data_IF_660785046811
#
_entry.id   IF_660785046811
#
_cell.length_a   1.000
_cell.length_b   1.000
_cell.length_c   1.000
_cell.angle_alpha   90.00
_cell.angle_beta   90.00
_cell.angle_gamma   90.00
#
_symmetry.space_group_name_H-M   'P 1'
#
loop_
_entity.id
_entity.type
_entity.pdbx_description
1 polymer ?
#
# COMPACT_ATOMS: atom_id res chain seq x y z
N UNK A 1 4.70 -11.64 7.11
CA UNK A 1 5.33 -11.70 5.86
C UNK A 1 5.20 -10.65 4.87
N UNK A 2 6.07 -9.93 3.75
CA UNK A 2 5.65 -9.20 2.86
C UNK A 2 5.86 -9.98 1.07
N UNK A 3 5.54 -9.82 0.49
CA UNK A 3 5.95 -10.54 -0.88
C UNK A 3 6.73 -9.27 -1.61
N UNK A 4 7.72 -9.73 -2.34
CA UNK A 4 8.26 -8.59 -3.56
C UNK A 4 7.98 -9.62 -4.83
N UNK A 5 8.23 -9.16 -5.87
CA UNK A 5 8.51 -9.20 -7.35
C UNK A 5 8.53 -8.05 -8.56
N UNK A 6 8.91 -8.69 -9.22
CA UNK A 6 9.44 -7.06 -10.61
C UNK A 6 7.63 -7.57 -11.52
N UNK A 7 6.93 -8.12 -11.41
CA UNK A 7 4.88 -8.13 -11.45
C UNK A 7 4.90 -7.41 -10.72
N UNK A 8 4.05 -5.92 -11.10
CA UNK A 8 2.39 -5.20 -10.99
C UNK A 8 1.89 -6.18 -9.79
N UNK A 9 1.23 -5.25 -9.04
CA UNK A 9 0.19 -5.90 -8.25
C UNK A 9 0.56 -6.99 -7.61
N UNK A 10 1.88 -6.93 -6.97
CA UNK A 10 2.78 -8.06 -5.68
C UNK A 10 1.29 -7.84 -4.37
N UNK A 11 1.18 -7.05 -4.07
CA UNK A 11 0.31 -7.14 -2.95
C UNK A 11 -1.29 -6.87 -3.07
N UNK A 12 -2.11 -7.58 -2.86
CA UNK A 12 -3.58 -8.16 -3.01
C UNK A 12 -4.65 -7.50 -1.89
N UNK A 13 -3.77 -7.86 -0.54
CA UNK A 13 -4.40 -7.51 0.88
C UNK A 13 -3.18 -6.36 1.92
N UNK A 14 -3.83 -6.13 2.57
CA UNK A 14 -3.38 -4.94 3.54
C UNK A 14 -2.46 -6.41 4.61
N UNK A 15 -1.59 -5.86 4.29
CA UNK A 15 -0.36 -6.54 5.21
C UNK A 15 0.08 -5.20 6.60
N UNK A 16 0.80 -6.24 7.60
CA UNK A 16 0.93 -5.12 8.67
C UNK A 16 1.83 -5.53 9.06
N UNK A 17 2.90 -4.71 9.62
CA UNK A 17 4.32 -4.91 10.07
C UNK A 17 4.36 -3.91 11.51
N UNK A 18 4.74 -4.06 12.24
CA UNK A 18 4.95 -3.87 13.69
C UNK A 18 6.28 -3.63 13.55
N UNK A 19 6.89 -2.39 13.96
CA UNK A 19 8.26 -1.76 14.64
C UNK A 19 7.84 -1.25 15.88
N UNK A 20 8.79 -1.93 16.69
CA UNK A 20 8.77 -1.23 18.36
C UNK A 20 9.80 -0.55 18.49
N UNK A 21 10.52 0.60 18.99
CA UNK A 21 11.49 1.53 19.53
C UNK A 21 11.03 1.80 20.87
N UNK A 22 12.11 1.58 21.68
CA UNK A 22 11.69 2.11 22.95
C UNK A 22 10.34 2.32 23.65
N UNK A 23 9.55 3.71 23.57
CA UNK A 23 8.41 3.48 24.14
C UNK A 23 7.37 4.05 23.07
N UNK A 24 7.78 3.47 21.74
CA UNK A 24 7.04 3.70 20.84
C UNK A 24 6.35 2.71 19.83
N UNK A 25 5.66 2.20 18.97
CA UNK A 25 5.26 1.27 18.05
C UNK A 25 4.64 1.92 17.32
N UNK A 26 5.39 1.70 15.94
CA UNK A 26 4.65 2.31 14.56
C UNK A 26 4.22 0.82 13.60
N UNK A 27 2.60 0.96 13.28
CA UNK A 27 2.17 0.15 12.38
C UNK A 27 2.63 0.33 11.16
N UNK A 28 3.11 -0.33 10.13
CA UNK A 28 3.23 -0.04 8.82
C UNK A 28 2.39 -0.61 8.07
N UNK A 29 1.40 0.19 7.27
CA UNK A 29 0.14 -0.88 6.97
C UNK A 29 0.47 -0.63 5.04
N UNK A 30 1.14 -2.10 4.87
CA UNK A 30 1.00 -2.09 3.30
C UNK A 30 0.12 -1.99 2.56
N UNK A 31 -0.39 -1.41 1.72
CA UNK A 31 -1.53 -1.36 0.77
C UNK A 31 -1.44 -1.84 -0.86
N UNK A 32 -2.55 -2.45 -1.61
CA UNK A 32 -2.31 -2.71 -2.79
C UNK A 32 -2.05 -1.38 -3.73
N UNK A 33 -1.70 -1.17 -4.73
CA UNK A 33 -0.94 -0.05 -5.27
C UNK A 33 -2.32 0.39 -5.87
N UNK A 34 -2.55 1.49 -5.86
CA UNK A 34 -3.39 2.13 -6.46
C UNK A 34 -3.32 2.62 -8.03
N UNK A 35 -4.36 2.38 -9.10
CA UNK A 35 -4.93 2.42 -10.25
C UNK A 35 -5.97 2.37 -10.68
N UNK A 36 -6.35 2.73 -11.80
CA UNK A 36 -7.38 2.43 -12.38
C UNK A 36 -8.17 1.09 -12.28
N UNK A 37 -9.62 0.56 -11.87
CA UNK A 37 -9.57 -1.14 -11.80
C UNK A 37 -10.63 -1.01 -13.25
N UNK A 38 -10.33 -2.67 -13.26
CA UNK A 38 -10.98 -3.36 -14.96
C UNK A 38 -11.96 -4.34 -14.64
N UNK A 39 -11.27 -4.61 -13.27
CA UNK A 39 -12.00 -6.02 -12.74
C UNK A 39 -12.32 -5.98 -11.31
N UNK A 40 -13.97 -6.66 -11.18
CA UNK A 40 -13.97 -6.35 -9.21
C UNK A 40 -12.99 -6.84 -8.58
N UNK A 41 -12.23 -7.58 -8.89
CA UNK A 41 -11.22 -7.84 -7.75
C UNK A 41 -10.21 -6.49 -7.83
N UNK A 42 -9.74 -5.62 -9.01
CA UNK A 42 -9.40 -4.35 -8.96
C UNK A 42 -9.90 -3.36 -8.30
N UNK A 43 -11.72 -3.66 -8.32
CA UNK A 43 -12.24 -2.08 -7.51
C UNK A 43 -11.76 -2.77 -6.01
N UNK A 44 -12.08 -3.91 -5.73
CA UNK A 44 -11.32 -4.20 -3.99
C UNK A 44 -10.37 -3.92 -3.56
N UNK A 45 -9.49 -4.43 -4.56
CA UNK A 45 -7.95 -3.74 -4.36
C UNK A 45 -7.84 -2.59 -3.62
N UNK A 46 -8.43 -1.37 -4.86
CA UNK A 46 -8.72 -0.36 -4.70
C UNK A 46 -9.19 0.23 -3.75
N UNK A 47 -10.32 0.07 -3.51
CA UNK A 47 -10.95 0.39 -2.50
C UNK A 47 -10.43 0.07 -0.95
N UNK A 48 -9.52 -1.21 -1.26
CA UNK A 48 -9.12 -1.52 0.59
C UNK A 48 -7.66 -0.53 0.51
N UNK A 49 -7.13 -0.31 -0.69
CA UNK A 49 -6.25 0.91 -0.17
C UNK A 49 -6.30 2.15 0.35
N UNK A 50 -7.41 2.76 -0.37
CA UNK A 50 -8.33 3.74 0.40
C UNK A 50 -8.56 3.72 1.60
N UNK A 51 -9.06 2.59 1.89
CA UNK A 51 -9.59 2.82 3.53
C UNK A 51 -8.27 2.58 3.88
N UNK A 52 -7.31 1.53 4.16
CA UNK A 52 -6.24 1.33 5.03
C UNK A 52 -5.29 3.02 5.05
N UNK A 53 -5.33 4.13 3.46
CA UNK A 53 -5.02 5.21 3.73
C UNK A 53 -5.67 6.10 4.60
N UNK A 54 -7.06 6.34 4.73
CA UNK A 54 -7.93 7.08 5.70
C UNK A 54 -8.15 7.01 6.67
N UNK A 55 -7.77 4.94 7.22
CA UNK A 55 -7.42 5.28 8.84
C UNK A 55 -5.64 5.36 9.38
N UNK A 56 -5.17 5.68 8.72
CA UNK A 56 -3.88 6.22 8.82
C UNK A 56 -3.78 7.24 9.47
N UNK A 57 -2.85 7.40 10.94
CA UNK A 57 -2.47 8.85 11.24
C UNK A 57 -1.25 9.66 10.42
N UNK A 58 -0.33 8.66 9.57
CA UNK A 58 0.30 9.47 8.44
C UNK A 58 0.33 7.99 7.05
N UNK A 59 0.42 9.16 5.65
CA UNK A 59 0.48 8.52 4.48
C UNK A 59 1.75 8.67 4.12
N UNK A 60 2.33 7.94 3.70
CA UNK A 60 3.50 7.49 2.21
C UNK A 60 3.45 7.43 1.07
N UNK A 61 3.57 8.60 0.52
CA UNK A 61 3.40 8.15 -1.23
C UNK A 61 4.57 7.56 -1.38
N UNK A 62 4.63 6.56 -2.09
CA UNK A 62 5.87 6.03 -2.77
C UNK A 62 5.92 5.79 -4.43
N UNK A 63 6.66 6.61 -4.77
CA UNK A 63 6.99 6.80 -6.45
C UNK A 63 8.22 6.48 -7.31
N UNK A 64 8.50 5.50 -8.05
CA UNK A 64 9.32 4.98 -8.80
C UNK A 64 10.24 6.66 -8.90
N UNK A 65 11.27 6.73 -8.70
CA UNK A 65 12.06 7.72 -8.95
C UNK A 65 12.81 7.58 -10.31
N UNK A 66 12.85 6.51 -11.38
CA UNK A 66 13.24 6.83 -12.66
C UNK A 66 11.33 7.34 -13.58
N UNK A 67 10.78 6.74 -13.32
CA UNK A 67 9.27 6.80 -13.94
C UNK A 67 8.95 8.44 -13.19
N UNK A 68 8.91 9.00 -12.46
CA UNK A 68 8.17 10.19 -11.55
C UNK A 68 6.87 10.14 -11.50
N UNK A 69 6.14 11.36 -11.48
CA UNK A 69 4.89 11.75 -11.36
C UNK A 69 4.73 11.89 -12.90
N UNK A 70 3.79 11.13 -13.93
CA UNK A 70 2.94 11.98 -14.63
C UNK A 70 1.71 12.45 -14.43
N UNK A 71 1.43 13.60 -14.65
CA UNK A 71 -0.53 13.88 -15.21
C UNK A 71 -1.02 13.75 -15.60
#
# INVERSE_FOLDING_TARGET
VSIVTHKVQTTRAIVRGIATHDNAQIVFVDTPGIFKPKRRLDTAMVTTAWGGAKDADVVVLLIDAERGIKG
#
